data_IF_883130489239
#
_entry.id   IF_883130489239
#
_cell.length_a   1.000
_cell.length_b   1.000
_cell.length_c   1.000
_cell.angle_alpha   90.00
_cell.angle_beta   90.00
_cell.angle_gamma   90.00
#
_symmetry.space_group_name_H-M   'P 1'
#
loop_
_entity.id
_entity.type
_entity.pdbx_description
1 polymer ?
#
# COMPACT_ATOMS: atom_id res chain seq x y z
N UNK A 1 24.52 10.35 -20.64
CA UNK A 1 24.22 11.32 -20.57
C UNK A 1 22.98 11.98 -19.99
N UNK A 2 23.47 12.82 -18.93
CA UNK A 2 22.46 13.28 -18.14
C UNK A 2 21.02 14.00 -18.48
N UNK A 3 19.84 13.34 -18.23
CA UNK A 3 18.43 13.66 -18.87
C UNK A 3 17.92 14.59 -17.59
N UNK A 4 17.79 16.08 -18.22
CA UNK A 4 17.41 16.93 -18.03
C UNK A 4 17.24 17.91 -18.41
N UNK A 5 16.16 19.01 -17.98
CA UNK A 5 16.14 20.70 -18.56
C UNK A 5 16.95 21.32 -18.00
N UNK A 6 17.96 22.29 -18.91
CA UNK A 6 18.74 23.08 -18.69
C UNK A 6 18.08 24.88 -19.15
N UNK A 7 18.15 25.65 -18.16
CA UNK A 7 17.65 27.02 -18.79
C UNK A 7 18.85 27.54 -18.89
N UNK A 8 19.18 28.88 -20.01
CA UNK A 8 20.24 29.30 -19.98
C UNK A 8 19.93 30.56 -18.83
N UNK A 9 21.15 30.77 -18.08
CA UNK A 9 21.26 32.20 -17.52
C UNK A 9 22.64 32.16 -17.33
N UNK A 10 22.82 34.12 -17.76
CA UNK A 10 24.15 34.48 -17.54
C UNK A 10 25.38 33.60 -18.82
N UNK A 11 24.80 33.02 -20.16
CA UNK A 11 25.77 32.60 -20.80
C UNK A 11 25.60 31.06 -20.46
N UNK A 12 25.35 30.26 -19.29
CA UNK A 12 25.86 29.21 -18.54
C UNK A 12 24.38 28.26 -18.90
N UNK A 13 24.41 26.99 -19.26
CA UNK A 13 23.07 26.33 -18.76
C UNK A 13 22.90 25.43 -17.26
N UNK A 14 22.27 26.01 -16.81
CA UNK A 14 21.99 25.19 -15.58
C UNK A 14 20.78 24.51 -15.93
N UNK A 15 20.94 23.45 -14.98
CA UNK A 15 19.69 21.60 -14.46
C UNK A 15 18.65 22.60 -13.83
N UNK A 16 17.58 22.62 -14.73
CA UNK A 16 16.18 23.25 -13.37
C UNK A 16 16.17 21.81 -12.67
N UNK A 17 15.95 22.33 -11.36
CA UNK A 17 15.79 21.28 -10.41
C UNK A 17 13.84 21.61 -10.15
N UNK A 18 13.59 22.43 -9.66
CA UNK A 18 12.14 22.43 -9.94
C UNK A 18 11.04 23.79 -10.89
N UNK A 19 9.98 23.25 -11.25
CA UNK A 19 9.42 23.76 -12.29
C UNK A 19 8.21 24.22 -11.23
N UNK A 20 7.61 25.84 -11.48
CA UNK A 20 5.96 25.87 -10.71
C UNK A 20 5.42 26.73 -12.23
N UNK A 21 4.30 26.33 -11.99
CA UNK A 21 2.55 26.85 -12.95
C UNK A 21 1.83 27.66 -11.96
N UNK A 22 1.64 28.79 -12.13
CA UNK A 22 0.41 29.58 -11.67
C UNK A 22 -0.85 29.07 -12.19
N UNK A 23 -1.49 28.63 -10.76
CA UNK A 23 -3.20 28.05 -10.97
C UNK A 23 -3.91 28.89 -9.93
N UNK A 24 -4.88 29.83 -10.55
CA UNK A 24 -5.59 30.81 -9.03
C UNK A 24 -4.87 31.51 -8.31
N UNK A 25 -3.90 32.06 -9.07
CA UNK A 25 -2.80 32.87 -8.22
C UNK A 25 -2.12 31.99 -7.10
N UNK A 26 -1.90 30.84 -7.48
CA UNK A 26 -1.16 30.23 -6.55
C UNK A 26 0.20 29.65 -7.40
N UNK A 27 1.68 29.63 -7.09
CA UNK A 27 2.45 28.62 -7.37
C UNK A 27 2.36 27.54 -7.20
N UNK A 28 1.76 26.39 -7.52
CA UNK A 28 1.91 25.13 -7.76
C UNK A 28 3.19 24.17 -8.28
N UNK A 29 4.05 23.57 -8.21
CA UNK A 29 5.16 23.19 -8.22
C UNK A 29 4.59 21.74 -9.74
N UNK A 30 5.72 21.71 -10.68
CA UNK A 30 5.15 20.88 -12.32
C UNK A 30 6.13 19.83 -11.41
N UNK A 31 5.11 18.81 -11.29
CA UNK A 31 5.81 17.17 -11.04
C UNK A 31 6.37 16.60 -12.42
N UNK A 32 5.99 16.76 -13.72
CA UNK A 32 6.28 15.91 -14.87
C UNK A 32 5.95 17.26 -15.94
N UNK A 33 6.93 17.07 -17.07
CA UNK A 33 6.65 17.62 -18.65
C UNK A 33 6.98 17.52 -19.59
N UNK A 34 5.95 17.11 -20.74
CA UNK A 34 6.18 16.24 -21.61
C UNK A 34 6.09 17.39 -22.85
N UNK A 35 7.05 17.19 -23.95
CA UNK A 35 7.14 17.94 -24.89
C UNK A 35 6.49 17.15 -26.05
N UNK A 36 5.95 17.66 -27.22
CA UNK A 36 5.62 16.76 -28.54
C UNK A 36 6.92 16.69 -29.33
N UNK A 37 6.69 15.17 -29.44
CA UNK A 37 7.97 14.83 -30.81
C UNK A 37 7.24 13.84 -31.56
N UNK A 38 6.86 14.35 -33.20
CA UNK A 38 6.67 13.56 -34.04
C UNK A 38 5.57 12.62 -33.69
N UNK A 39 3.87 13.38 -32.85
CA UNK A 39 2.96 13.18 -32.52
C UNK A 39 2.89 12.36 -31.11
N UNK A 40 3.69 12.60 -30.33
CA UNK A 40 4.32 11.73 -29.11
C UNK A 40 4.74 12.92 -28.21
N UNK A 41 4.13 12.50 -26.70
CA UNK A 41 4.36 13.11 -26.03
C UNK A 41 5.52 12.51 -25.32
N UNK A 42 6.58 13.10 -25.37
CA UNK A 42 7.93 12.32 -24.56
C UNK A 42 8.13 13.46 -23.20
N UNK A 43 8.53 12.76 -22.32
CA UNK A 43 9.28 13.07 -20.92
C UNK A 43 9.93 14.03 -20.85
N UNK A 44 9.82 15.20 -20.79
CA UNK A 44 11.07 16.11 -20.78
C UNK A 44 11.61 16.68 -19.16
N UNK A 45 10.86 16.39 -18.40
CA UNK A 45 11.04 16.65 -16.94
C UNK A 45 10.59 16.30 -15.99
N UNK A 46 11.08 15.53 -14.52
CA UNK A 46 10.55 14.60 -14.03
C UNK A 46 11.12 15.48 -12.52
N UNK A 47 10.43 15.92 -11.65
CA UNK A 47 10.97 16.35 -10.13
C UNK A 47 11.51 15.35 -9.72
N UNK A 48 12.56 15.25 -9.01
CA UNK A 48 13.42 14.23 -8.15
C UNK A 48 12.79 13.47 -6.86
N UNK A 49 12.28 12.74 -6.80
CA UNK A 49 12.15 12.37 -4.90
C UNK A 49 12.69 13.21 -4.20
N UNK A 50 11.88 14.32 -3.47
CA UNK A 50 12.76 14.60 -2.23
C UNK A 50 12.03 14.45 -0.63
N UNK A 51 13.06 13.86 -0.02
CA UNK A 51 12.69 13.87 1.49
C UNK A 51 11.85 14.63 1.94
N UNK A 52 10.84 14.36 2.51
CA UNK A 52 9.78 15.55 2.80
C UNK A 52 9.71 15.68 4.21
N UNK A 53 10.63 15.04 5.04
CA UNK A 53 11.13 14.97 6.68
C UNK A 53 10.18 13.79 6.99
N UNK A 54 9.87 14.00 8.75
CA UNK A 54 9.54 13.05 9.38
C UNK A 54 8.28 13.18 9.84
N UNK A 55 7.35 12.56 9.64
CA UNK A 55 5.78 11.93 10.35
C UNK A 55 5.34 11.69 11.05
N UNK A 56 4.64 11.68 12.21
CA UNK A 56 4.04 11.51 13.51
C UNK A 56 4.23 10.23 13.37
N UNK A 57 4.88 9.82 14.55
CA UNK A 57 4.87 8.04 15.14
C UNK A 57 3.73 7.56 14.70
N UNK A 58 4.17 5.95 15.00
CA UNK A 58 2.80 5.23 14.89
C UNK A 58 2.56 5.37 16.77
N UNK A 59 1.32 5.14 16.85
CA UNK A 59 0.42 4.73 17.92
C UNK A 59 1.98 4.14 18.79
N UNK A 60 1.71 2.88 18.89
CA UNK A 60 2.66 1.77 19.16
C UNK A 60 3.86 1.13 18.18
N UNK A 61 5.28 0.90 19.06
CA UNK A 61 6.07 0.42 18.16
C UNK A 61 5.76 -1.10 17.54
N UNK A 62 5.70 -1.67 16.12
CA UNK A 62 5.10 -2.71 15.59
C UNK A 62 5.90 -3.13 14.69
N UNK A 63 6.11 -4.75 14.50
CA UNK A 63 6.98 -5.00 13.48
C UNK A 63 5.83 -5.75 12.42
N UNK A 64 5.78 -6.58 11.26
CA UNK A 64 5.49 -7.35 10.32
C UNK A 64 4.13 -6.62 10.07
N UNK A 65 3.55 -5.53 10.38
CA UNK A 65 2.56 -4.42 10.16
C UNK A 65 2.66 -4.68 8.82
N UNK A 66 1.09 -4.37 7.55
CA UNK A 66 1.47 -4.31 6.27
C UNK A 66 0.85 -2.93 6.12
N UNK A 67 1.11 -2.27 4.72
CA UNK A 67 0.72 -0.61 4.49
C UNK A 67 -0.40 -1.20 3.53
N UNK A 68 -1.24 -0.49 2.79
CA UNK A 68 -1.89 0.18 1.47
C UNK A 68 -2.71 1.63 1.50
N UNK A 69 -3.19 2.19 0.84
CA UNK A 69 -3.67 3.48 0.32
C UNK A 69 -5.11 3.25 0.52
N UNK A 70 -5.97 4.15 0.89
CA UNK A 70 -7.27 4.08 0.55
C UNK A 70 -7.10 6.12 0.54
N UNK A 71 -7.66 5.94 -0.73
CA UNK A 71 -8.46 7.93 -1.36
C UNK A 71 -6.53 8.30 -0.95
N UNK A 72 -6.80 9.43 -0.13
CA UNK A 72 -5.22 9.80 0.02
C UNK A 72 -4.09 9.52 1.36
N UNK A 73 -5.39 8.28 1.77
CA UNK A 73 -4.47 8.08 3.54
C UNK A 73 -3.77 6.50 2.38
N UNK A 74 -2.83 6.73 4.28
CA UNK A 74 -2.26 5.74 3.98
C UNK A 74 -2.43 5.19 5.34
N UNK A 75 -2.66 3.42 5.77
CA UNK A 75 -3.20 2.49 6.25
C UNK A 75 -1.68 1.71 6.55
N UNK A 76 -1.37 1.57 7.93
CA UNK A 76 -0.67 0.78 8.52
C UNK A 76 -1.05 -0.13 9.30
N UNK A 77 -1.22 -1.56 8.78
CA UNK A 77 -2.51 -2.46 9.95
C UNK A 77 -1.59 -3.59 10.35
N UNK A 78 -2.28 -4.09 11.62
CA UNK A 78 -1.75 -5.45 12.24
C UNK A 78 -0.61 -5.00 12.67
N UNK A 79 0.29 -6.51 12.59
CA UNK A 79 1.85 -6.69 12.72
C UNK A 79 1.71 -7.13 14.40
N UNK A 80 2.79 -6.94 15.10
CA UNK A 80 3.17 -6.96 16.58
C UNK A 80 3.47 -6.36 16.95
N UNK A 81 3.37 -5.86 18.63
CA UNK A 81 4.09 -5.11 19.57
C UNK A 81 5.76 -5.27 19.62
N UNK A 82 6.50 -4.58 19.39
CA UNK A 82 7.53 -4.86 19.68
C UNK A 82 7.83 -4.29 21.43
N UNK A 83 8.96 -5.17 22.06
CA UNK A 83 9.00 -5.02 23.40
C UNK A 83 7.92 -5.59 24.57
N UNK A 84 7.01 -5.96 23.93
CA UNK A 84 6.42 -6.83 25.01
C UNK A 84 6.56 -8.36 25.10
N UNK A 85 6.77 -8.79 26.67
CA UNK A 85 7.15 -10.14 26.91
C UNK A 85 6.42 -11.03 25.71
N UNK A 86 5.13 -11.02 24.89
CA UNK A 86 4.52 -12.11 24.46
C UNK A 86 4.59 -12.18 22.66
N UNK A 87 5.31 -10.80 22.65
CA UNK A 87 5.17 -10.12 21.40
C UNK A 87 3.77 -9.91 20.49
N UNK A 88 2.87 -9.37 21.62
CA UNK A 88 1.45 -9.38 21.43
C UNK A 88 1.27 -9.24 19.68
N UNK A 89 0.54 -10.16 18.65
CA UNK A 89 -0.10 -9.97 17.54
C UNK A 89 -1.62 -8.73 17.89
N UNK A 90 -1.45 -7.86 17.33
CA UNK A 90 -2.60 -6.50 17.22
C UNK A 90 -2.95 -6.39 15.87
N UNK A 91 -4.54 -5.79 16.02
CA UNK A 91 -5.31 -5.48 15.19
C UNK A 91 -5.45 -3.88 15.14
N UNK A 92 -4.52 -3.13 15.43
CA UNK A 92 -4.49 -1.86 15.69
C UNK A 92 -4.42 -1.30 14.00
N UNK A 93 -4.99 -0.07 13.55
CA UNK A 93 -4.16 0.33 12.31
C UNK A 93 -4.32 1.98 12.71
N UNK A 94 -3.01 2.50 12.11
CA UNK A 94 -2.50 3.96 12.08
C UNK A 94 -2.94 4.28 10.56
N UNK A 95 -3.32 5.67 10.21
CA UNK A 95 -3.50 6.06 9.17
C UNK A 95 -3.29 7.08 8.69
N UNK A 96 -2.50 8.00 7.72
CA UNK A 96 -1.66 9.07 8.02
C UNK A 96 -2.13 9.57 6.53
N UNK A 97 -2.45 11.06 6.68
CA UNK A 97 -3.20 12.33 5.27
C UNK A 97 -1.97 12.56 4.49
N UNK A 98 -2.10 13.21 3.98
CA UNK A 98 -0.72 13.88 2.78
C UNK A 98 -0.46 14.26 3.33
N UNK A 99 -0.88 15.15 4.57
CA UNK A 99 0.16 16.54 5.58
C UNK A 99 0.68 15.34 6.46
N UNK A 100 0.73 14.05 6.57
CA UNK A 100 1.13 13.27 7.04
C UNK A 100 0.75 13.23 8.68
N UNK A 101 -0.27 13.84 8.67
CA UNK A 101 -1.05 13.63 10.15
C UNK A 101 -1.40 12.32 10.55
N UNK A 102 -1.52 11.66 11.58
CA UNK A 102 -1.74 10.55 11.76
C UNK A 102 -3.17 10.67 12.76
N UNK A 103 -3.87 8.88 12.40
CA UNK A 103 -5.15 9.18 12.63
C UNK A 103 -5.53 7.70 13.26
N UNK A 104 -6.16 7.07 13.83
CA UNK A 104 -6.58 6.06 14.57
C UNK A 104 -7.76 5.63 13.89
N UNK A 105 -7.98 5.08 12.70
CA UNK A 105 -9.00 4.42 12.23
C UNK A 105 -9.87 2.84 13.00
N UNK A 106 -11.15 2.43 12.94
CA UNK A 106 -11.37 1.18 13.74
C UNK A 106 -10.41 0.22 13.53
N UNK A 107 -9.89 -0.39 14.20
CA UNK A 107 -9.20 -1.74 14.20
C UNK A 107 -9.61 -2.48 13.16
N UNK A 108 -8.68 -3.78 12.91
CA UNK A 108 -8.64 -5.21 11.93
C UNK A 108 -9.58 -5.95 12.47
N UNK A 109 -10.49 -6.55 11.72
CA UNK A 109 -11.75 -7.34 12.52
C UNK A 109 -11.25 -8.47 13.41
N UNK A 110 -9.71 -8.94 13.12
CA UNK A 110 -8.91 -9.88 13.54
C UNK A 110 -7.21 -9.22 13.92
N UNK A 111 -7.01 -9.90 14.75
CA UNK A 111 -5.82 -9.34 14.94
C UNK A 111 -4.91 -10.31 14.31
N UNK A 112 -3.87 -9.75 13.68
CA UNK A 112 -3.04 -10.59 12.87
C UNK A 112 -1.82 -9.94 12.29
N UNK A 113 -0.44 -11.37 11.74
CA UNK A 113 0.60 -10.70 11.37
C UNK A 113 0.77 -11.50 10.00
N UNK A 114 1.79 -11.56 9.08
CA UNK A 114 2.03 -12.18 7.99
C UNK A 114 0.89 -12.39 7.03
N UNK A 115 -0.29 -11.55 7.42
CA UNK A 115 -0.98 -10.79 6.18
C UNK A 115 -0.25 -9.98 5.20
N UNK A 116 -1.26 -10.16 4.08
CA UNK A 116 -0.65 -9.17 2.80
C UNK A 116 -2.02 -7.69 2.68
N UNK A 117 -1.34 -6.79 2.04
CA UNK A 117 -2.27 -5.60 2.03
C UNK A 117 -1.89 -4.53 1.00
N UNK A 118 -2.93 -4.68 0.13
CA UNK A 118 -3.19 -3.62 -1.04
C UNK A 118 -4.07 -2.83 -1.59
N UNK A 119 -3.79 -1.78 -2.24
CA UNK A 119 -4.75 -0.83 -2.49
C UNK A 119 -5.17 -1.55 -3.27
N UNK A 120 -6.83 -0.81 -3.48
CA UNK A 120 -7.96 -1.85 -5.08
C UNK A 120 -8.97 -0.23 -5.06
N UNK A 121 -8.80 0.65 -6.26
CA UNK A 121 -9.51 1.87 -6.34
C UNK A 121 -9.25 2.78 -5.26
N UNK A 122 -10.16 3.26 -4.53
CA UNK A 122 -10.53 4.02 -3.28
C UNK A 122 -9.99 2.92 -2.05
N UNK A 123 -10.23 1.87 -2.37
CA UNK A 123 -10.07 0.77 -0.90
C UNK A 123 -8.38 0.67 -0.53
N UNK A 124 -8.46 -0.03 0.57
CA UNK A 124 -7.25 -0.09 1.44
C UNK A 124 -7.44 -1.99 2.17
N UNK A 125 -7.33 -2.52 1.32
CA UNK A 125 -7.72 -4.32 1.71
C UNK A 125 -6.27 -4.88 2.40
N UNK A 126 -6.74 -5.20 3.67
CA UNK A 126 -6.12 -6.14 4.48
C UNK A 126 -6.38 -7.94 4.57
N UNK A 127 -5.60 -8.56 3.97
CA UNK A 127 -6.36 -10.16 3.75
C UNK A 127 -5.51 -11.04 4.64
N UNK A 128 -6.00 -12.67 5.27
CA UNK A 128 -5.53 -13.10 5.66
C UNK A 128 -4.47 -12.84 6.87
N UNK A 129 -3.44 -13.90 7.19
CA UNK A 129 -2.74 -14.01 8.23
C UNK A 129 -2.89 -14.68 9.27
N UNK A 130 -2.42 -14.05 10.82
CA UNK A 130 -2.60 -15.51 11.57
C UNK A 130 -2.50 -14.37 13.16
N UNK A 131 -3.52 -15.14 13.92
CA UNK A 131 -2.86 -14.59 15.28
C UNK A 131 -1.91 -15.47 16.08
N UNK A 132 -1.10 -16.32 16.08
CA UNK A 132 -0.94 -17.07 16.52
C UNK A 132 0.26 -17.53 15.81
N UNK A 133 1.60 -17.19 16.44
CA UNK A 133 2.87 -17.69 15.35
C UNK A 133 3.00 -19.07 15.09
N UNK A 134 2.80 -20.07 15.75
CA UNK A 134 2.74 -21.64 16.51
C UNK A 134 1.61 -22.13 15.63
N UNK A 135 0.81 -21.75 15.62
CA UNK A 135 -0.83 -23.13 15.53
C UNK A 135 -0.94 -22.78 13.83
N UNK A 136 -1.22 -24.39 13.45
CA UNK A 136 -1.37 -24.68 11.70
C UNK A 136 -3.17 -23.83 12.08
N UNK A 137 -3.10 -22.90 11.50
CA UNK A 137 -3.81 -21.39 11.58
C UNK A 137 -3.64 -20.31 10.97
N UNK A 138 -5.09 -19.95 10.42
CA UNK A 138 -4.95 -18.38 9.43
C UNK A 138 -6.37 -17.80 9.68
N UNK A 139 -5.88 -16.41 9.18
CA UNK A 139 -7.43 -16.21 8.81
C UNK A 139 -7.65 -16.21 6.92
N UNK A 140 -8.73 -16.33 6.77
CA UNK A 140 -9.37 -15.88 5.51
C UNK A 140 -10.03 -14.68 5.58
N UNK A 141 -10.64 -14.05 6.16
CA UNK A 141 -10.49 -12.57 6.02
C UNK A 141 -10.29 -11.46 5.52
N UNK A 142 -10.92 -10.87 5.12
CA UNK A 142 -10.42 -9.47 4.68
C UNK A 142 -10.87 -8.48 4.78
N UNK A 143 -10.25 -7.51 5.76
CA UNK A 143 -10.96 -5.93 5.66
C UNK A 143 -10.57 -4.95 4.56
N UNK A 144 -11.38 -4.43 4.39
CA UNK A 144 -11.51 -3.32 3.20
C UNK A 144 -11.82 -2.09 4.29
N UNK A 145 -10.65 -0.72 4.15
CA UNK A 145 -11.09 0.71 4.39
C UNK A 145 -11.22 1.44 3.09
N UNK A 146 -12.64 2.41 3.21
CA UNK A 146 -13.07 3.57 2.41
C UNK A 146 -11.49 4.94 2.22
N UNK A 147 -12.36 5.35 1.83
CA UNK A 147 -11.14 6.71 1.55
C UNK A 147 -12.07 7.40 2.48
N UNK A 148 -12.78 7.09 3.25
CA UNK A 148 -13.46 8.01 4.79
C UNK A 148 -12.88 6.93 5.86
N UNK A 149 -11.92 6.13 5.84
CA UNK A 149 -11.33 5.19 6.43
C UNK A 149 -12.56 4.62 7.75
N UNK A 150 -13.45 4.44 6.39
CA UNK A 150 -14.63 3.49 7.41
C UNK A 150 -14.28 1.89 6.99
N UNK A 151 -14.32 0.91 7.88
CA UNK A 151 -14.05 -0.19 7.88
C UNK A 151 -15.07 -1.20 7.73
N UNK A 152 -14.84 -1.74 6.31
CA UNK A 152 -15.89 -3.38 5.82
C UNK A 152 -15.32 -4.58 5.79
N UNK A 153 -16.23 -5.46 6.01
CA UNK A 153 -15.41 -6.55 5.64
C UNK A 153 -15.77 -6.99 3.79
N UNK A 154 -15.05 -6.97 3.24
CA UNK A 154 -15.35 -8.03 1.85
C UNK A 154 -15.24 -9.46 1.84
N UNK A 155 -15.35 -9.57 0.80
CA UNK A 155 -15.47 -11.36 0.31
C UNK A 155 -14.10 -12.36 0.89
N UNK A 156 -14.24 -13.35 1.98
CA UNK A 156 -13.50 -13.82 2.36
C UNK A 156 -12.37 -14.51 1.11
N UNK A 157 -11.10 -14.75 1.78
CA UNK A 157 -10.37 -15.68 0.66
C UNK A 157 -10.86 -16.94 0.38
N UNK A 158 -10.69 -18.04 -0.04
CA UNK A 158 -11.31 -18.80 -0.82
C UNK A 158 -10.71 -19.90 0.49
N UNK A 159 -9.46 -19.95 1.21
CA UNK A 159 -8.51 -20.09 1.71
C UNK A 159 -7.80 -19.55 2.94
N UNK A 160 -8.00 -20.24 4.41
CA UNK A 160 -7.08 -19.46 5.17
C UNK A 160 -5.37 -19.66 4.59
N UNK A 161 -4.96 -18.30 4.53
CA UNK A 161 -3.01 -18.37 4.27
C UNK A 161 -2.47 -17.00 4.97
N UNK A 162 -1.28 -17.15 5.03
CA UNK A 162 -0.29 -16.65 5.17
C UNK A 162 0.92 -16.20 4.14
N UNK A 163 1.44 -15.13 4.40
CA UNK A 163 2.47 -14.89 3.35
C UNK A 163 1.94 -14.81 1.78
N UNK A 164 1.42 -14.28 1.50
CA UNK A 164 0.35 -14.39 0.27
C UNK A 164 1.71 -13.00 -0.43
N UNK A 165 2.16 -13.56 -1.85
CA UNK A 165 2.21 -12.05 -2.75
C UNK A 165 1.07 -11.39 -2.97
N UNK A 166 0.99 -10.38 -3.18
CA UNK A 166 -0.16 -9.33 -3.87
C UNK A 166 -0.03 -7.93 -4.52
N UNK A 167 -0.78 -7.61 -5.43
CA UNK A 167 -0.65 -6.78 -6.11
C UNK A 167 -1.72 -6.20 -7.17
N UNK A 168 -1.93 -5.21 -7.87
CA UNK A 168 -3.24 -4.73 -8.27
C UNK A 168 -2.75 -4.53 -9.75
N UNK A 169 -3.81 -5.38 -10.77
CA UNK A 169 -3.42 -5.20 -11.80
C UNK A 169 -4.32 -4.27 -12.51
N UNK A 170 -5.03 -3.04 -12.59
CA UNK A 170 -5.88 -2.15 -13.62
C UNK A 170 -7.04 -1.95 -12.15
N UNK A 171 -8.20 -2.50 -12.19
CA UNK A 171 -9.35 -2.58 -11.38
C UNK A 171 -9.76 -3.87 -10.48
N UNK A 172 -8.37 -4.65 -10.50
CA UNK A 172 -7.97 -5.96 -9.64
C UNK A 172 -7.05 -6.30 -8.97
N UNK A 173 -7.78 -6.27 -7.34
CA UNK A 173 -6.39 -6.62 -6.33
C UNK A 173 -5.86 -8.04 -6.71
N UNK A 174 -5.01 -8.96 -6.60
CA UNK A 174 -4.67 -9.95 -6.83
C UNK A 174 -4.06 -10.76 -5.00
N UNK A 175 -4.32 -11.81 -4.17
CA UNK A 175 -3.43 -12.46 -3.99
C UNK A 175 -3.33 -13.88 -4.12
N UNK A 176 -2.03 -14.03 -3.90
CA UNK A 176 -1.77 -15.39 -4.40
C UNK A 176 -0.60 -16.04 -4.06
N UNK A 177 -0.92 -16.87 -4.22
CA UNK A 177 0.42 -18.09 -2.94
C UNK A 177 0.26 -18.14 -1.67
N UNK A 178 1.24 -18.15 -1.21
CA UNK A 178 1.06 -18.02 0.33
C UNK A 178 0.99 -19.28 1.22
N UNK A 179 1.36 -19.34 1.87
CA UNK A 179 0.66 -21.09 2.92
C UNK A 179 -0.10 -21.29 4.31
N UNK A 180 0.00 -21.76 4.51
CA UNK A 180 -0.84 -22.22 6.20
C UNK A 180 -0.01 -22.06 7.56
N UNK A 181 -0.31 -21.41 8.47
CA UNK A 181 0.29 -20.97 9.91
C UNK A 181 1.31 -20.43 9.50
N UNK A 182 1.83 -19.90 10.90
CA UNK A 182 2.68 -19.08 11.20
C UNK A 182 4.24 -19.18 10.80
N UNK A 183 5.19 -20.76 10.30
CA UNK A 183 5.99 -21.44 10.25
C UNK A 183 6.62 -22.31 9.74
N UNK A 184 7.55 -22.61 8.61
CA UNK A 184 7.84 -23.59 8.03
C UNK A 184 7.03 -24.71 7.27
N UNK A 185 6.39 -25.14 8.28
CA UNK A 185 5.55 -26.87 8.16
C UNK A 185 4.63 -26.59 7.34
N UNK A 186 4.08 -25.47 7.21
CA UNK A 186 2.47 -25.67 5.97
C UNK A 186 2.84 -25.71 5.04
N UNK A 187 2.08 -26.28 3.80
CA UNK A 187 1.77 -26.97 2.12
C UNK A 187 2.07 -25.20 1.97
N UNK A 188 2.73 -24.78 0.88
CA UNK A 188 2.37 -23.55 -0.31
C UNK A 188 1.38 -23.95 -0.93
N UNK A 189 1.06 -22.85 -0.81
CA UNK A 189 -0.45 -22.94 -2.36
C UNK A 189 -0.40 -22.02 -3.55
N UNK A 190 -1.29 -23.08 -4.57
CA UNK A 190 -1.19 -22.00 -6.12
C UNK A 190 -2.29 -21.36 -5.71
N UNK A 191 -2.48 -20.92 -5.37
CA UNK A 191 -4.56 -20.61 -5.20
C UNK A 191 -4.46 -19.06 -5.06
N UNK A 192 -5.01 -18.74 -5.86
CA UNK A 192 -4.86 -16.73 -6.62
C UNK A 192 -6.71 -16.62 -6.39
N UNK A 193 -6.62 -15.60 -5.59
CA UNK A 193 -7.83 -14.88 -5.00
C UNK A 193 -7.58 -13.43 -5.94
N UNK A 194 -8.59 -13.01 -6.50
CA UNK A 194 -9.13 -11.85 -7.42
C UNK A 194 -10.14 -10.97 -6.91
N UNK A 195 -10.13 -9.94 -6.34
CA UNK A 195 -10.92 -8.51 -5.77
C UNK A 195 -11.42 -7.74 -6.89
N UNK A 196 -12.49 -7.37 -7.27
CA UNK A 196 -13.14 -6.29 -8.03
C UNK A 196 -13.31 -4.81 -7.06
N UNK A 197 -13.55 -4.02 -7.26
CA UNK A 197 -13.50 -2.76 -6.67
C UNK A 197 -14.93 -2.57 -6.00
N UNK A 198 -15.72 -3.18 -6.12
CA UNK A 198 -16.90 -4.04 -5.92
C UNK A 198 -16.73 -5.15 -4.45
N UNK A 199 -15.38 -5.24 -4.27
CA UNK A 199 -14.90 -6.01 -3.11
C UNK A 199 -15.64 -7.21 -3.68
N UNK A 200 -15.78 -7.99 -4.36
CA UNK A 200 -16.53 -9.38 -5.02
C UNK A 200 -15.21 -9.81 -5.07
N UNK A 201 -15.23 -10.74 -4.61
CA UNK A 201 -13.77 -12.31 -4.80
C UNK A 201 -14.04 -13.03 -6.34
N UNK A 202 -13.49 -13.04 -7.00
CA UNK A 202 -12.97 -14.70 -8.32
C UNK A 202 -11.87 -15.55 -7.63
N UNK A 203 -12.14 -16.47 -8.16
CA UNK A 203 -11.03 -17.16 -9.03
C UNK A 203 -9.68 -16.71 -9.40
N UNK A 204 -8.91 -16.68 -9.25
CA UNK A 204 -7.70 -16.72 -10.69
C UNK A 204 -7.11 -18.06 -10.81
N UNK A 205 -6.37 -17.83 -12.26
CA UNK A 205 -5.74 -19.36 -12.53
C UNK A 205 -4.30 -19.45 -11.50
N UNK A 206 -4.59 -20.97 -10.99
CA UNK A 206 -3.58 -20.94 -10.39
C UNK A 206 -2.24 -20.97 -10.62
N UNK A 207 -1.07 -20.93 -9.45
CA UNK A 207 0.31 -20.79 -9.95
C UNK A 207 1.05 -21.84 -10.05
N UNK A 208 1.69 -21.91 -11.54
CA UNK A 208 2.70 -23.36 -11.72
C UNK A 208 3.48 -23.49 -10.90
#
# INVERSE_FOLDING_TARGET
>A
MAKGIYIGAGGVARRMKKAYVGVEGKARAVRKMYVGVGNRARLCYSAEPEYAGTGASLANPKYGAKAAAAGNCALIGGGRFAGTASNAVCNTVDAYDTSLTRTAPAALGDKRYLHSAVPLGAHALFAGGTATPTARGGHNTVDAYDASLTRTSAAALSRMRTRMGCTVLGSRALFAGGGQGGLTTGGAFTTVDVYDEALTRTAGTPLS
#
